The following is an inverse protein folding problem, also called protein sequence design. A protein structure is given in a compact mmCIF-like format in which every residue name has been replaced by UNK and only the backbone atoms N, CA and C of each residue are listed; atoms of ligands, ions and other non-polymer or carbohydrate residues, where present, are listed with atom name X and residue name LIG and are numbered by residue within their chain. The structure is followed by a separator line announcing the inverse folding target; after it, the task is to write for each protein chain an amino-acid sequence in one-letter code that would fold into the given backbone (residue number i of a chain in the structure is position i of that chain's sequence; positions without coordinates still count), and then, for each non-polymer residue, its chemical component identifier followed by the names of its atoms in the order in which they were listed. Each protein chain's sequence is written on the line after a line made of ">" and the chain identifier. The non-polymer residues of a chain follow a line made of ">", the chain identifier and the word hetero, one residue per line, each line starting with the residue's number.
data_IF_291383144220
#
_entry.id   IF_291383144220
#
_cell.length_a   1.000
_cell.length_b   1.000
_cell.length_c   1.000
_cell.angle_alpha   90.00
_cell.angle_beta   90.00
_cell.angle_gamma   90.00
#
_symmetry.space_group_name_H-M   'P 1'
#
loop_
_entity.id
_entity.type
_entity.pdbx_description
1 polymer ?
#
# COMPACT_ATOMS: atom_id res chain seq x y z
N UNK A 1 28.37 -1.82 25.93
CA UNK A 1 27.34 -2.74 25.39
C UNK A 1 26.67 -1.85 24.17
N UNK A 2 27.07 -0.54 23.87
CA UNK A 2 26.77 0.67 22.97
C UNK A 2 26.49 0.88 21.56
N UNK A 3 27.93 -0.29 21.25
CA UNK A 3 27.98 0.02 19.80
C UNK A 3 27.37 -1.10 19.22
N UNK A 4 26.97 -1.83 19.13
CA UNK A 4 26.46 -3.22 18.81
C UNK A 4 25.41 -2.83 17.98
N UNK A 5 24.39 -2.04 18.72
CA UNK A 5 22.98 -1.52 18.18
C UNK A 5 22.88 -0.63 17.40
N UNK A 6 24.10 0.14 17.29
CA UNK A 6 24.27 1.65 16.50
C UNK A 6 24.49 0.52 15.18
N UNK A 7 25.75 -0.21 14.69
CA UNK A 7 26.05 -1.29 14.23
C UNK A 7 24.71 -1.73 13.17
N UNK A 8 24.22 -2.35 13.83
CA UNK A 8 22.82 -3.32 13.26
C UNK A 8 21.88 -2.69 12.87
N UNK A 9 21.48 -1.64 13.79
CA UNK A 9 20.69 -0.33 12.94
C UNK A 9 21.52 0.19 11.45
N UNK A 10 22.51 0.93 11.97
CA UNK A 10 23.64 1.28 10.50
C UNK A 10 23.21 -0.23 9.13
N UNK A 11 23.09 -1.15 9.65
CA UNK A 11 23.38 -2.16 8.51
C UNK A 11 22.02 -2.87 7.77
N UNK A 12 20.80 -2.48 8.94
CA UNK A 12 19.28 -2.57 8.73
C UNK A 12 19.17 -1.15 7.72
N UNK A 13 19.76 0.32 7.88
CA UNK A 13 19.73 1.37 6.96
C UNK A 13 20.18 0.98 5.75
N UNK A 14 21.39 0.56 6.00
CA UNK A 14 21.64 0.22 4.52
C UNK A 14 21.34 -0.63 3.56
N UNK A 15 20.84 -1.98 4.58
CA UNK A 15 20.03 -3.09 3.89
C UNK A 15 18.60 -2.52 2.78
N UNK A 16 17.76 -1.37 3.74
CA UNK A 16 17.05 -0.80 3.04
C UNK A 16 16.93 0.36 2.11
N UNK A 17 18.11 1.50 2.37
CA UNK A 17 18.77 2.31 1.67
C UNK A 17 19.82 1.84 0.81
N UNK A 18 20.79 1.06 0.68
CA UNK A 18 21.82 0.80 -0.63
C UNK A 18 21.96 0.12 -1.35
N UNK A 19 21.73 0.12 -2.81
CA UNK A 19 21.52 -0.75 -3.84
C UNK A 19 22.30 -2.06 -3.92
N UNK A 20 23.12 -2.21 -2.44
CA UNK A 20 24.56 -2.67 -2.74
C UNK A 20 24.61 -4.43 -3.25
N UNK A 21 23.31 -5.16 -2.93
CA UNK A 21 23.42 -6.48 -3.43
C UNK A 21 22.77 -6.34 -5.17
N UNK A 22 22.90 -5.23 -5.49
CA UNK A 22 22.42 -5.69 -7.08
C UNK A 22 23.43 -5.10 -7.79
N UNK A 23 24.19 -5.20 -7.89
CA UNK A 23 25.56 -4.35 -8.82
C UNK A 23 26.23 -5.72 -9.37
N UNK A 24 25.79 -6.96 -8.52
CA UNK A 24 27.05 -8.22 -9.19
C UNK A 24 25.72 -9.11 -9.47
N UNK A 25 26.36 -10.07 -10.07
CA UNK A 25 25.58 -10.91 -10.91
C UNK A 25 24.40 -11.06 -11.93
N UNK A 26 25.27 -11.67 -13.32
CA UNK A 26 25.18 -11.02 -14.65
C UNK A 26 24.33 -11.72 -15.26
N UNK A 27 23.17 -11.73 -15.03
CA UNK A 27 21.53 -12.02 -15.96
C UNK A 27 21.47 -10.41 -16.68
N UNK A 28 22.30 -10.28 -17.53
CA UNK A 28 21.79 -8.98 -18.80
C UNK A 28 20.87 -9.35 -19.64
N UNK A 29 19.86 -10.74 -19.77
CA UNK A 29 19.03 -11.22 -21.13
C UNK A 29 17.85 -11.55 -20.62
N UNK A 30 17.28 -9.83 -20.91
CA UNK A 30 15.36 -10.19 -20.98
C UNK A 30 15.10 -10.26 -19.75
N UNK A 31 15.05 -9.38 -18.99
CA UNK A 31 14.60 -9.34 -17.40
C UNK A 31 13.00 -8.31 -17.88
N UNK A 32 13.22 -7.41 -18.55
CA UNK A 32 12.22 -6.85 -18.49
C UNK A 32 11.34 -6.21 -19.93
N UNK A 33 10.16 -6.51 -20.22
CA UNK A 33 9.35 -5.99 -21.48
C UNK A 33 8.28 -6.03 -21.08
N UNK A 34 7.33 -4.48 -21.39
CA UNK A 34 6.30 -3.90 -21.57
C UNK A 34 5.01 -4.52 -22.60
N UNK A 35 4.84 -5.77 -21.53
CA UNK A 35 3.26 -6.86 -22.37
C UNK A 35 2.67 -7.18 -21.37
N UNK A 36 1.33 -7.15 -22.32
CA UNK A 36 0.28 -7.46 -20.49
C UNK A 36 0.71 -8.61 -20.75
N UNK A 37 0.72 -9.66 -19.10
CA UNK A 37 0.69 -11.24 -19.66
C UNK A 37 -0.66 -11.87 -18.25
N UNK A 38 -1.55 -12.74 -19.16
CA UNK A 38 -2.12 -13.38 -18.66
C UNK A 38 -1.29 -14.35 -17.42
N UNK A 39 -1.57 -14.12 -16.36
CA UNK A 39 -1.07 -15.35 -15.42
C UNK A 39 -1.68 -15.81 -15.01
N UNK A 40 -1.55 -17.18 -15.30
CA UNK A 40 -2.16 -18.25 -15.23
C UNK A 40 -2.33 -18.71 -13.20
N UNK A 41 -3.05 -19.42 -12.40
CA UNK A 41 -3.07 -19.71 -11.51
C UNK A 41 -1.68 -19.84 -10.59
N UNK A 42 -1.26 -21.10 -11.63
CA UNK A 42 0.19 -21.48 -10.62
C UNK A 42 0.93 -19.99 -10.85
N UNK A 43 0.96 -19.76 -11.20
CA UNK A 43 2.15 -18.00 -11.27
C UNK A 43 1.79 -17.37 -10.76
N UNK A 44 0.73 -17.30 -10.16
CA UNK A 44 -0.57 -16.25 -9.04
C UNK A 44 0.52 -16.27 -7.63
N UNK A 45 0.74 -17.98 -7.48
CA UNK A 45 1.36 -18.44 -6.16
C UNK A 45 2.80 -18.24 -5.76
N UNK A 46 2.92 -17.50 -4.69
CA UNK A 46 4.00 -17.73 -4.55
C UNK A 46 4.52 -18.02 -3.13
N UNK A 47 5.56 -18.86 -2.72
CA UNK A 47 6.27 -18.94 -1.73
C UNK A 47 6.55 -18.41 -0.32
N UNK A 48 6.18 -17.92 0.43
CA UNK A 48 6.97 -16.85 1.65
C UNK A 48 7.76 -18.24 2.76
N UNK A 49 8.75 -17.26 3.26
CA UNK A 49 9.25 -17.90 4.40
C UNK A 49 10.28 -16.81 5.36
N UNK A 50 10.44 -16.64 6.52
CA UNK A 50 11.12 -15.91 7.25
C UNK A 50 12.29 -16.80 8.31
N UNK A 51 13.31 -15.66 7.24
CA UNK A 51 14.91 -16.57 7.38
C UNK A 51 15.19 -16.22 9.45
N UNK A 52 14.64 -15.16 9.51
CA UNK A 52 14.61 -14.84 10.96
C UNK A 52 13.84 -15.63 11.96
N UNK A 53 12.81 -15.90 11.23
CA UNK A 53 12.25 -17.16 12.12
C UNK A 53 12.90 -18.15 12.60
N UNK A 54 13.33 -19.02 11.12
CA UNK A 54 14.17 -20.31 11.12
C UNK A 54 15.17 -20.25 11.95
N UNK A 55 16.12 -18.83 12.23
CA UNK A 55 16.95 -18.62 13.12
C UNK A 55 16.92 -18.69 14.68
N UNK A 56 15.67 -18.65 14.86
CA UNK A 56 15.02 -18.67 16.18
C UNK A 56 14.36 -20.31 16.27
N UNK A 57 14.74 -21.23 15.43
CA UNK A 57 14.40 -22.75 14.86
C UNK A 57 12.11 -22.76 15.10
N UNK A 58 12.11 -21.21 14.89
CA UNK A 58 10.32 -21.88 14.45
C UNK A 58 10.05 -21.79 12.83
N UNK A 59 9.94 -23.12 12.43
CA UNK A 59 9.89 -23.19 10.69
C UNK A 59 8.64 -22.33 10.66
N UNK A 60 8.67 -22.00 9.68
CA UNK A 60 7.69 -20.90 9.23
C UNK A 60 7.17 -20.97 7.65
N UNK A 61 5.54 -21.08 6.91
CA UNK A 61 5.56 -21.36 5.50
C UNK A 61 4.52 -20.00 5.25
N UNK A 62 4.52 -19.50 4.62
CA UNK A 62 4.02 -18.35 3.68
C UNK A 62 3.18 -18.88 2.10
N UNK A 63 2.39 -18.74 2.14
CA UNK A 63 1.60 -18.46 0.54
C UNK A 63 0.87 -17.31 0.08
N UNK A 64 1.22 -16.42 -0.57
CA UNK A 64 1.21 -15.48 -1.28
C UNK A 64 0.17 -15.87 -2.53
N UNK A 65 -1.13 -14.95 -2.99
CA UNK A 65 -1.67 -14.61 -4.10
C UNK A 65 -1.81 -13.75 -4.62
N UNK A 66 -1.94 -13.59 -5.67
CA UNK A 66 -2.50 -12.33 -6.79
C UNK A 66 -3.69 -12.19 -7.13
N UNK A 67 -4.56 -11.79 -6.50
CA UNK A 67 -6.09 -11.43 -7.06
C UNK A 67 -6.63 -11.10 -8.22
N UNK A 68 -5.81 -11.25 -9.11
CA UNK A 68 -5.61 -10.70 -10.32
C UNK A 68 -5.06 -11.62 -11.82
N UNK A 69 -5.48 -11.25 -12.62
CA UNK A 69 -5.22 -12.14 -13.89
C UNK A 69 -4.25 -11.68 -14.65
N UNK A 70 -4.04 -10.12 -14.59
CA UNK A 70 -3.16 -9.79 -15.43
C UNK A 70 -1.59 -9.30 -14.56
N UNK A 71 -0.25 -9.31 -15.03
CA UNK A 71 0.56 -8.76 -14.60
C UNK A 71 0.82 -7.31 -13.63
N UNK A 72 -0.57 -6.50 -14.40
CA UNK A 72 -0.52 -5.21 -13.89
C UNK A 72 -1.05 -5.20 -12.46
N UNK A 73 -2.12 -6.30 -12.08
CA UNK A 73 -2.45 -6.47 -10.53
C UNK A 73 -1.28 -6.13 -9.65
N UNK A 74 -1.52 -5.30 -8.43
CA UNK A 74 -0.49 -4.68 -7.53
C UNK A 74 -1.07 -5.20 -6.20
N UNK A 75 -2.50 -6.09 -6.07
CA UNK A 75 -2.98 -6.25 -4.99
C UNK A 75 -2.97 -8.13 -4.44
N UNK A 76 -2.05 -8.22 -3.55
CA UNK A 76 -2.37 -10.01 -3.05
C UNK A 76 -2.96 -10.12 -1.64
N UNK A 77 -3.19 -11.46 -1.64
CA UNK A 77 -3.58 -11.61 -0.10
C UNK A 77 -2.44 -13.00 0.00
N UNK A 78 -2.34 -13.10 1.47
CA UNK A 78 -1.25 -13.86 1.60
C UNK A 78 -1.59 -14.71 3.07
N UNK A 79 -0.98 -15.82 3.34
CA UNK A 79 -1.52 -16.63 4.85
C UNK A 79 -0.53 -17.09 5.16
N UNK A 80 -0.04 -16.29 6.41
CA UNK A 80 1.40 -17.00 6.67
C UNK A 80 1.14 -18.12 7.89
N UNK A 81 1.96 -18.82 7.85
CA UNK A 81 2.00 -19.89 9.18
C UNK A 81 3.03 -20.03 10.42
N UNK A 82 2.99 -20.32 11.70
CA UNK A 82 4.31 -20.98 12.30
C UNK A 82 4.19 -21.62 12.97
N UNK A 83 4.98 -22.96 13.10
CA UNK A 83 4.73 -23.88 13.89
C UNK A 83 6.05 -23.88 15.01
N UNK A 84 5.74 -24.14 16.36
CA UNK A 84 7.31 -24.93 16.96
C UNK A 84 7.00 -26.16 17.20
N UNK A 85 7.72 -27.39 17.21
CA UNK A 85 7.71 -28.49 17.69
C UNK A 85 7.67 -28.48 19.28
N UNK A 86 7.06 -29.10 19.97
CA UNK A 86 6.69 -29.16 21.55
C UNK A 86 8.28 -29.75 21.91
N UNK A 87 8.88 -28.93 22.47
CA UNK A 87 10.08 -29.64 23.48
C UNK A 87 9.49 -30.56 24.41
N UNK A 88 10.51 -32.12 24.49
CA UNK A 88 9.88 -33.06 25.56
C UNK A 88 9.91 -32.61 26.65
N UNK A 89 9.06 -32.89 27.81
CA UNK A 89 8.41 -32.37 29.16
C UNK A 89 10.17 -33.27 30.08
N UNK A 90 10.79 -34.19 29.11
CA UNK A 90 11.53 -34.63 30.10
C UNK A 90 13.32 -34.01 29.98
N UNK A 91 13.06 -32.94 29.81
CA UNK A 91 14.54 -32.11 29.65
C UNK A 91 14.60 -31.38 30.20
N UNK A 92 15.81 -31.03 31.44
CA UNK A 92 15.53 -29.94 32.38
C UNK A 92 15.59 -28.75 32.06
N UNK A 93 15.83 -28.05 30.64
CA UNK A 93 15.95 -26.64 30.00
C UNK A 93 15.05 -25.91 30.51
N UNK A 94 15.85 -24.63 30.94
CA UNK A 94 15.30 -23.52 32.00
C UNK A 94 14.10 -22.68 31.19
N UNK A 95 14.71 -22.34 29.91
CA UNK A 95 14.23 -21.74 28.77
C UNK A 95 12.83 -22.60 27.98
N UNK A 96 11.88 -22.34 27.75
CA UNK A 96 10.52 -22.73 26.97
C UNK A 96 10.19 -21.59 25.58
N UNK A 97 10.09 -22.37 24.72
CA UNK A 97 9.68 -21.46 23.70
C UNK A 97 9.02 -22.51 22.59
N UNK A 98 7.65 -22.12 22.72
CA UNK A 98 6.48 -22.84 21.86
C UNK A 98 5.72 -21.90 21.36
N UNK A 99 5.63 -21.56 20.11
CA UNK A 99 4.87 -20.38 19.07
C UNK A 99 4.01 -21.25 18.30
N UNK A 100 2.73 -21.06 17.97
CA UNK A 100 1.86 -21.02 17.15
C UNK A 100 1.05 -20.02 16.40
N UNK A 101 1.24 -19.91 15.21
CA UNK A 101 0.71 -18.23 14.83
C UNK A 101 0.13 -18.58 13.09
N UNK A 102 -0.96 -17.72 13.20
CA UNK A 102 -1.41 -18.24 11.43
C UNK A 102 -1.93 -16.48 11.64
N UNK A 103 -1.63 -16.09 10.69
CA UNK A 103 -1.67 -14.67 9.63
C UNK A 103 -1.94 -14.10 8.32
N UNK A 104 -2.81 -13.35 8.10
CA UNK A 104 -3.58 -13.15 7.46
C UNK A 104 -3.28 -11.69 6.90
N UNK A 105 -2.49 -11.47 5.74
CA UNK A 105 -2.03 -10.50 5.22
C UNK A 105 -2.53 -9.63 3.78
N UNK A 106 -2.95 -8.53 3.48
CA UNK A 106 -3.42 -8.21 2.19
C UNK A 106 -2.58 -6.80 2.30
N UNK A 107 -1.80 -6.94 0.91
CA UNK A 107 -0.30 -6.10 0.36
C UNK A 107 -0.74 -5.73 -0.84
N UNK A 108 -0.64 -4.12 -1.14
CA UNK A 108 -0.18 -3.26 -2.30
C UNK A 108 1.44 -3.44 -2.26
N UNK A 109 1.60 -3.76 -4.06
CA UNK A 109 2.83 -3.55 -4.48
C UNK A 109 2.67 -2.13 -5.47
N UNK A 110 4.17 -2.04 -5.42
CA UNK A 110 4.34 -0.90 -6.66
C UNK A 110 5.78 -0.63 -6.75
N UNK A 111 6.63 -0.35 -8.23
CA UNK A 111 7.72 -0.49 -8.33
C UNK A 111 8.68 0.36 -8.27
N UNK A 112 9.69 0.47 -7.86
CA UNK A 112 10.72 1.44 -7.79
C UNK A 112 11.67 2.04 -9.06
N UNK A 113 12.39 2.75 -8.75
CA UNK A 113 13.12 3.00 -9.96
C UNK A 113 13.80 2.21 -10.60
N UNK A 114 14.50 0.65 -10.11
CA UNK A 114 15.19 -0.75 -10.20
C UNK A 114 14.08 -1.56 -10.81
N UNK A 115 13.80 -2.06 -11.70
CA UNK A 115 12.89 -2.72 -11.94
C UNK A 115 13.00 -4.40 -11.27
N UNK A 116 13.95 -4.57 -10.62
CA UNK A 116 13.98 -5.71 -10.20
C UNK A 116 13.99 -5.55 -8.30
N UNK A 117 13.69 -4.45 -8.22
CA UNK A 117 12.55 -4.06 -6.75
C UNK A 117 11.79 -3.61 -6.69
N UNK A 118 10.90 -4.13 -6.02
CA UNK A 118 9.10 -3.74 -5.65
C UNK A 118 9.27 -3.55 -4.57
N UNK A 119 8.54 -2.58 -3.78
CA UNK A 119 8.06 -1.72 -2.57
C UNK A 119 6.57 -2.59 -2.24
N UNK A 120 6.43 -2.58 -0.93
CA UNK A 120 5.12 -2.92 -0.74
C UNK A 120 4.55 -2.30 0.88
N UNK A 121 3.37 -1.68 1.11
CA UNK A 121 2.64 -1.82 1.73
C UNK A 121 0.90 -2.30 2.06
N UNK A 122 0.66 -2.88 3.51
CA UNK A 122 -0.01 -3.78 3.53
C UNK A 122 -0.94 -3.50 5.37
N UNK A 123 -1.71 -4.03 5.21
CA UNK A 123 -2.19 -4.39 6.52
C UNK A 123 -2.51 -6.24 6.27
N UNK A 124 -2.07 -6.51 8.06
CA UNK A 124 -2.13 -7.74 8.53
C UNK A 124 -2.61 -8.09 10.15
N UNK A 125 -3.63 -9.12 10.36
CA UNK A 125 -4.35 -9.76 11.28
C UNK A 125 -3.76 -11.19 11.54
N UNK A 126 -3.42 -11.72 12.84
CA UNK A 126 -3.45 -13.22 12.58
C UNK A 126 -4.10 -13.49 14.61
N UNK A 127 -3.59 -14.41 14.53
CA UNK A 127 -3.77 -15.54 15.95
C UNK A 127 -2.97 -16.01 16.53
N UNK A 128 -2.37 -16.09 17.28
CA UNK A 128 -1.07 -17.09 17.98
C UNK A 128 -1.14 -17.37 19.33
N UNK A 129 -0.77 -18.53 19.78
CA UNK A 129 -0.59 -18.89 21.03
C UNK A 129 0.82 -19.26 21.18
N UNK A 130 1.14 -18.84 22.28
CA UNK A 130 2.54 -18.62 22.62
C UNK A 130 2.68 -19.19 24.03
N UNK A 131 3.90 -19.79 24.42
CA UNK A 131 4.23 -20.01 25.99
C UNK A 131 5.95 -19.71 25.38
N UNK A 132 6.58 -18.95 26.47
CA UNK A 132 7.60 -18.65 26.22
C UNK A 132 8.03 -18.35 27.79
N UNK A 133 9.28 -19.00 27.89
CA UNK A 133 9.88 -18.82 29.33
C UNK A 133 11.64 -18.58 29.16
N UNK A 134 11.67 -17.37 29.19
CA UNK A 134 13.83 -16.99 28.99
C UNK A 134 14.12 -16.23 30.06
N UNK A 135 13.14 -15.82 31.55
CA UNK A 135 13.32 -15.41 32.76
C UNK A 135 12.47 -16.48 33.71
N UNK A 136 12.94 -15.65 35.39
CA UNK A 136 12.00 -16.56 36.52
C UNK A 136 10.65 -17.06 36.09
N UNK A 137 10.10 -15.70 35.21
CA UNK A 137 8.79 -15.74 34.98
C UNK A 137 8.57 -15.96 33.48
N UNK A 138 7.67 -17.79 33.06
CA UNK A 138 7.14 -17.32 31.85
C UNK A 138 5.94 -17.10 31.73
N UNK A 139 5.28 -17.40 30.38
CA UNK A 139 4.46 -16.61 29.47
C UNK A 139 3.50 -17.10 28.97
N UNK A 140 2.47 -17.95 29.23
CA UNK A 140 2.11 -18.57 28.52
C UNK A 140 0.45 -17.76 27.97
N UNK A 141 -0.02 -17.62 27.12
CA UNK A 141 -1.45 -17.70 26.30
C UNK A 141 -1.58 -17.68 24.74
N UNK A 142 -2.66 -17.13 24.72
CA UNK A 142 -3.28 -16.27 23.37
C UNK A 142 -3.33 -15.09 22.64
N UNK A 143 -2.78 -14.71 22.03
CA UNK A 143 -3.12 -13.20 21.58
C UNK A 143 -3.71 -12.85 20.06
N UNK A 144 -4.04 -11.95 19.90
CA UNK A 144 -4.28 -11.55 18.43
C UNK A 144 -3.63 -10.55 18.10
N UNK A 145 -3.35 -10.17 16.55
CA UNK A 145 -2.55 -8.91 16.63
C UNK A 145 -2.93 -8.78 15.09
N UNK A 146 -3.15 -6.69 15.07
CA UNK A 146 -3.15 -6.32 13.82
C UNK A 146 -2.48 -5.06 13.72
N UNK A 147 -1.80 -5.04 12.39
CA UNK A 147 -1.52 -4.12 12.38
C UNK A 147 -0.90 -3.54 10.61
N UNK A 148 -0.13 -2.36 10.42
CA UNK A 148 0.19 -2.27 8.99
C UNK A 148 2.17 -3.15 8.93
N UNK A 149 2.06 -3.23 7.46
CA UNK A 149 3.45 -3.60 7.17
C UNK A 149 3.88 -2.75 5.97
N UNK A 150 5.05 -2.76 6.06
CA UNK A 150 5.70 -1.94 4.94
C UNK A 150 6.86 -2.82 4.69
N UNK A 151 7.59 -2.88 3.12
CA UNK A 151 8.76 -3.39 3.00
C UNK A 151 8.93 -3.37 1.84
N UNK A 152 9.76 -3.97 1.29
CA UNK A 152 10.83 -4.21 -0.23
C UNK A 152 10.76 -5.66 -0.47
N UNK A 153 10.58 -6.05 -1.85
CA UNK A 153 11.38 -7.07 -2.27
C UNK A 153 12.09 -7.18 -3.05
N UNK A 154 13.05 -7.69 -3.31
CA UNK A 154 14.33 -7.72 -4.17
C UNK A 154 14.50 -8.90 -5.08
N UNK A 155 14.41 -9.07 -6.26
CA UNK A 155 15.22 -10.23 -7.21
C UNK A 155 16.32 -10.78 -6.61
N UNK A 156 16.84 -11.71 -5.94
CA UNK A 156 18.38 -12.59 -5.66
C UNK A 156 18.31 -13.46 -7.18
N UNK A 157 17.66 -13.96 -7.49
CA UNK A 157 17.84 -15.24 -8.44
C UNK A 157 16.70 -14.97 -9.40
N UNK A 158 17.04 -15.15 -10.42
CA UNK A 158 15.94 -15.71 -11.65
C UNK A 158 16.22 -17.38 -12.46
N UNK A 159 15.27 -17.98 -12.38
CA UNK A 159 15.51 -19.10 -13.34
C UNK A 159 15.16 -19.57 -14.17
N UNK A 160 15.30 -20.17 -15.16
CA UNK A 160 15.30 -20.31 -16.18
C UNK A 160 14.02 -21.13 -16.76
N UNK A 161 12.96 -21.38 -16.00
CA UNK A 161 11.78 -21.66 -16.44
C UNK A 161 10.64 -20.55 -15.61
N UNK A 162 11.06 -19.36 -15.91
CA UNK A 162 10.66 -18.03 -15.36
C UNK A 162 10.62 -18.10 -13.57
N UNK A 163 10.54 -18.59 -12.97
CA UNK A 163 10.32 -18.51 -11.71
C UNK A 163 11.66 -17.65 -10.55
N UNK A 164 11.03 -16.77 -10.00
CA UNK A 164 12.11 -16.40 -8.96
C UNK A 164 12.31 -16.95 -7.45
N UNK A 165 13.26 -16.35 -7.38
CA UNK A 165 13.96 -16.17 -5.61
C UNK A 165 14.32 -14.70 -5.53
N UNK A 166 13.41 -14.45 -4.36
CA UNK A 166 13.45 -12.95 -3.94
C UNK A 166 13.73 -12.75 -2.35
N UNK A 167 14.40 -12.00 -2.22
CA UNK A 167 14.75 -11.35 -0.99
C UNK A 167 13.35 -10.09 -0.33
N UNK A 168 12.60 -10.41 0.72
CA UNK A 168 11.76 -9.67 1.39
C UNK A 168 12.53 -8.99 2.63
N UNK A 169 12.19 -7.59 2.54
CA UNK A 169 12.65 -6.62 3.86
C UNK A 169 11.80 -6.41 3.98
N UNK A 170 10.90 -6.34 5.12
CA UNK A 170 10.08 -5.90 5.93
C UNK A 170 10.18 -4.97 7.29
N UNK A 171 9.61 -4.14 7.51
CA UNK A 171 9.08 -3.80 9.00
C UNK A 171 7.39 -4.13 9.06
N UNK A 172 6.97 -4.73 10.61
CA UNK A 172 5.67 -4.50 10.90
C UNK A 172 5.47 -3.95 12.33
N UNK A 173 4.05 -3.36 12.17
CA UNK A 173 3.57 -2.42 13.28
C UNK A 173 2.58 -2.26 13.13
N UNK A 174 1.97 -2.84 14.58
CA UNK A 174 0.14 -3.40 14.94
C UNK A 174 0.30 -3.10 16.33
N UNK A 175 -1.44 -3.60 16.81
CA UNK A 175 -1.65 -4.02 18.58
C UNK A 175 -1.56 -5.01 18.90
N UNK A 176 -1.79 -5.38 19.73
CA UNK A 176 -1.49 -6.81 20.30
C UNK A 176 -2.57 -6.86 21.81
N UNK A 177 -3.55 -8.05 21.60
CA UNK A 177 -4.14 -7.96 22.23
C UNK A 177 -4.44 -9.60 22.73
N UNK A 178 -3.62 -9.79 24.17
CA UNK A 178 -3.12 -11.07 24.65
C UNK A 178 -3.73 -11.37 25.79
N UNK A 179 -3.71 -12.48 26.04
CA UNK A 179 -4.92 -13.25 27.47
C UNK A 179 -3.39 -14.09 27.38
N UNK A 180 -2.91 -13.78 28.54
CA UNK A 180 -1.76 -14.73 29.00
C UNK A 180 -1.29 -14.95 30.53
N UNK A 181 -1.18 -16.07 31.18
CA UNK A 181 -0.72 -16.03 32.26
C UNK A 181 1.03 -16.19 32.59
N UNK A 182 1.06 -15.62 33.63
CA UNK A 182 2.27 -15.43 34.12
C UNK A 182 2.57 -17.02 35.41
N UNK A 183 3.59 -17.37 34.92
CA UNK A 183 4.04 -18.85 35.76
C UNK A 183 5.23 -18.79 36.38
N UNK A 184 5.68 -19.64 37.45
CA UNK A 184 7.48 -20.05 37.77
C UNK A 184 7.55 -21.09 37.25
N UNK A 185 8.52 -22.09 37.54
CA UNK A 185 8.95 -22.97 37.63
C UNK A 185 9.52 -23.80 38.74
N UNK A 186 9.08 -24.48 39.05
CA UNK A 186 9.66 -24.64 40.58
C UNK A 186 9.85 -26.23 39.99
N UNK A 187 11.42 -26.81 40.81
CA UNK A 187 11.75 -28.24 40.28
C UNK A 187 11.06 -28.84 41.83
N UNK A 188 10.40 -29.80 41.87
CA UNK A 188 10.12 -30.70 42.68
C UNK A 188 10.14 -31.91 42.69
N UNK A 189 11.42 -32.98 43.22
CA UNK A 189 10.89 -34.34 43.04
C UNK A 189 11.28 -34.69 41.31
N UNK A 190 12.30 -33.85 40.69
CA UNK A 190 12.57 -34.28 39.20
C UNK A 190 11.43 -33.85 38.61
N UNK A 191 10.34 -33.47 38.82
CA UNK A 191 9.45 -33.10 38.31
C UNK A 191 9.07 -31.66 37.72
N UNK A 192 8.84 -30.89 37.10
CA UNK A 192 8.65 -29.34 36.97
C UNK A 192 6.85 -29.26 37.43
N UNK A 193 6.75 -28.36 38.09
CA UNK A 193 5.38 -27.57 38.80
C UNK A 193 6.15 -26.45 38.48
N UNK A 194 3.89 -25.99 37.61
CA UNK A 194 3.76 -24.79 37.17
C UNK A 194 2.88 -24.27 38.03
N UNK A 195 3.61 -23.27 38.96
CA UNK A 195 2.86 -22.08 39.94
C UNK A 195 2.75 -20.75 39.04
N UNK A 196 1.75 -20.83 38.84
CA UNK A 196 0.78 -19.62 39.06
C UNK A 196 1.08 -18.40 39.15
N UNK A 197 1.55 -17.41 39.00
CA UNK A 197 1.70 -16.23 39.75
C UNK A 197 0.67 -14.87 39.40
N UNK A 198 0.24 -14.82 38.40
CA UNK A 198 -0.89 -13.98 38.16
C UNK A 198 -1.88 -14.66 37.11
N UNK A 199 -3.25 -15.08 37.75
CA UNK A 199 -4.20 -15.37 36.74
C UNK A 199 -4.80 -14.74 35.62
N UNK A 200 -4.84 -15.35 34.28
CA UNK A 200 -5.63 -14.34 33.21
C UNK A 200 -6.95 -13.76 33.85
N UNK A 201 -6.73 -12.18 33.28
CA UNK A 201 -8.27 -11.73 33.41
C UNK A 201 -8.40 -11.18 31.96
N UNK A 202 -9.13 -11.91 31.11
CA UNK A 202 -9.35 -10.95 29.97
C UNK A 202 -8.13 -11.26 28.88
N UNK A 203 -8.57 -10.71 27.44
CA UNK A 203 -8.24 -10.28 26.65
C UNK A 203 -7.69 -8.68 27.11
N UNK A 204 -6.78 -8.09 26.84
CA UNK A 204 -5.69 -6.65 27.17
C UNK A 204 -5.26 -5.89 26.27
N UNK A 205 -5.22 -5.29 25.80
CA UNK A 205 -3.81 -4.17 25.12
C UNK A 205 -2.61 -4.49 25.92
N UNK A 206 -1.67 -5.42 25.26
CA UNK A 206 -0.05 -5.43 25.61
C UNK A 206 0.71 -4.64 24.86
N UNK A 207 1.75 -4.14 25.50
CA UNK A 207 2.96 -3.38 24.76
C UNK A 207 4.21 -3.91 25.81
N UNK A 208 3.85 -5.19 26.11
CA UNK A 208 5.35 -6.09 26.94
C UNK A 208 6.03 -6.39 25.84
N UNK A 209 7.35 -6.04 25.38
CA UNK A 209 8.16 -6.11 24.33
C UNK A 209 8.29 -7.99 24.06
N UNK A 210 8.20 -8.94 24.94
CA UNK A 210 8.56 -10.12 24.70
C UNK A 210 6.86 -10.63 24.28
N UNK A 211 5.98 -10.81 24.47
CA UNK A 211 4.73 -10.92 23.66
C UNK A 211 4.35 -10.18 22.82
N UNK A 212 4.91 -8.58 22.60
CA UNK A 212 5.08 -8.00 21.13
C UNK A 212 5.96 -8.29 20.06
N UNK A 213 7.18 -8.57 20.48
CA UNK A 213 8.37 -9.34 19.59
C UNK A 213 7.53 -10.83 19.10
N UNK A 214 7.54 -11.40 19.65
CA UNK A 214 6.61 -12.83 19.52
C UNK A 214 5.47 -13.05 18.45
N UNK A 215 4.43 -11.70 18.48
CA UNK A 215 3.26 -11.82 18.29
C UNK A 215 3.20 -11.00 17.03
N UNK A 216 4.27 -9.84 16.32
CA UNK A 216 4.27 -8.84 15.29
C UNK A 216 4.95 -9.13 14.32
N UNK A 217 6.36 -9.66 14.64
CA UNK A 217 7.59 -9.84 13.64
C UNK A 217 7.87 -8.49 13.27
N UNK A 218 8.60 -7.33 14.32
CA UNK A 218 8.73 -6.08 13.69
C UNK A 218 9.44 -6.10 12.70
N UNK A 219 10.67 -6.59 12.83
CA UNK A 219 11.49 -7.19 11.66
C UNK A 219 11.27 -8.47 10.41
N UNK A 220 11.13 -8.06 9.40
CA UNK A 220 11.00 -9.50 8.45
C UNK A 220 12.51 -9.31 7.74
N UNK A 221 12.63 -10.31 7.32
CA UNK A 221 13.58 -10.90 6.36
C UNK A 221 13.57 -12.23 5.76
N UNK A 222 13.03 -12.28 4.99
CA UNK A 222 12.80 -13.36 4.09
C UNK A 222 12.85 -13.92 2.68
N UNK A 223 12.73 -15.30 2.28
CA UNK A 223 12.86 -15.45 0.90
C UNK A 223 11.79 -16.01 0.47
N UNK A 224 10.92 -15.33 -0.64
CA UNK A 224 10.34 -15.19 -1.18
C UNK A 224 10.27 -16.03 -2.94
N UNK A 225 9.86 -17.09 -3.10
CA UNK A 225 9.55 -17.94 -4.83
C UNK A 225 8.76 -17.55 -4.76
N UNK A 226 8.63 -16.67 -6.17
CA UNK A 226 7.34 -16.69 -7.25
C UNK A 226 7.69 -17.65 -7.87
N UNK A 227 6.34 -18.69 -8.75
CA UNK A 227 6.38 -19.03 -9.48
C UNK A 227 5.80 -18.61 -10.86
N UNK A 228 6.65 -18.91 -12.13
CA UNK A 228 6.47 -18.50 -13.27
C UNK A 228 6.99 -16.92 -13.53
N UNK A 229 6.32 -15.94 -13.18
CA UNK A 229 6.65 -14.61 -13.70
C UNK A 229 7.88 -13.91 -12.58
N UNK A 230 8.78 -13.36 -12.86
CA UNK A 230 9.76 -12.87 -11.93
C UNK A 230 9.18 -11.39 -11.63
N UNK A 231 9.64 -11.11 -10.54
CA UNK A 231 9.11 -9.95 -9.71
C UNK A 231 9.43 -8.51 -10.52
N UNK A 232 10.57 -8.88 -11.30
CA UNK A 232 10.45 -7.41 -12.39
C UNK A 232 9.45 -7.37 -13.66
N UNK A 233 8.67 -7.99 -13.81
CA UNK A 233 7.82 -8.07 -14.78
C UNK A 233 6.21 -8.04 -13.72
N UNK A 234 6.04 -8.14 -12.71
CA UNK A 234 5.16 -7.89 -11.95
C UNK A 234 4.51 -6.97 -11.26
N UNK A 235 3.32 -6.73 -11.13
CA UNK A 235 2.51 -5.38 -10.31
C UNK A 235 3.03 -4.12 -11.41
N UNK A 236 3.08 -4.21 -12.65
CA UNK A 236 3.63 -3.13 -13.97
C UNK A 236 2.78 -1.77 -13.22
N UNK A 237 2.87 -0.68 -14.28
CA UNK A 237 2.05 0.21 -13.94
C UNK A 237 1.13 0.01 -15.25
N UNK A 238 -0.27 -0.17 -15.29
CA UNK A 238 -0.98 -0.60 -16.72
C UNK A 238 -1.02 0.46 -17.64
N UNK A 239 -0.46 1.70 -17.35
CA UNK A 239 -0.43 3.00 -18.20
C UNK A 239 1.03 2.24 -19.56
N UNK A 240 1.83 1.51 -18.71
CA UNK A 240 2.88 1.62 -19.55
C UNK A 240 3.04 -0.08 -20.59
N UNK A 241 2.30 -0.68 -19.87
CA UNK A 241 2.11 -2.08 -20.45
C UNK A 241 0.81 -2.39 -21.30
N UNK A 242 -0.47 -1.38 -21.44
CA UNK A 242 -1.66 -1.66 -22.22
C UNK A 242 -1.60 -0.30 -22.82
N UNK A 243 -1.88 -0.70 -24.00
CA UNK A 243 -1.63 0.25 -25.30
C UNK A 243 -3.11 0.99 -25.38
N UNK A 244 -4.36 -0.10 -25.64
CA UNK A 244 -5.51 0.47 -25.51
C UNK A 244 -6.04 0.99 -24.40
N UNK A 245 -5.68 1.11 -23.18
CA UNK A 245 -5.79 1.87 -21.81
C UNK A 245 -5.13 3.24 -22.24
N UNK A 246 -3.88 3.13 -22.79
CA UNK A 246 -3.38 5.08 -23.36
C UNK A 246 -4.05 5.50 -24.17
N UNK A 247 -4.86 4.87 -25.18
CA UNK A 247 -5.50 5.15 -26.03
C UNK A 247 -6.69 5.78 -25.50
N UNK A 248 -7.83 4.95 -24.43
CA UNK A 248 -8.72 5.28 -24.23
C UNK A 248 -8.65 6.37 -23.18
N UNK A 249 -7.51 6.85 -22.69
CA UNK A 249 -6.74 7.69 -21.61
C UNK A 249 -6.85 8.80 -22.46
N UNK A 250 -6.55 9.00 -23.50
CA UNK A 250 -5.86 10.08 -24.34
C UNK A 250 -7.13 10.28 -25.42
N UNK A 251 -8.27 9.71 -25.61
CA UNK A 251 -9.79 9.78 -25.96
C UNK A 251 -10.19 10.69 -24.88
N UNK A 252 -10.18 10.03 -23.57
CA UNK A 252 -10.70 10.99 -22.49
C UNK A 252 -10.28 12.43 -22.79
N UNK A 253 -9.06 12.46 -22.39
CA UNK A 253 -8.65 13.87 -22.49
C UNK A 253 -8.93 14.81 -23.61
N UNK A 254 -8.41 14.38 -24.86
CA UNK A 254 -9.25 14.83 -25.88
C UNK A 254 -10.43 15.64 -25.59
N UNK A 255 -11.72 14.46 -25.31
CA UNK A 255 -12.71 14.54 -25.15
C UNK A 255 -13.02 15.78 -24.04
N UNK A 256 -12.36 15.96 -22.96
CA UNK A 256 -11.94 16.89 -22.18
C UNK A 256 -11.96 18.44 -22.43
N UNK A 257 -10.79 18.21 -23.38
CA UNK A 257 -10.35 19.11 -24.20
C UNK A 257 -11.27 20.11 -25.39
N UNK A 258 -12.06 19.24 -25.95
CA UNK A 258 -12.57 19.65 -26.80
C UNK A 258 -14.34 20.11 -26.20
N UNK A 259 -14.40 19.76 -25.15
CA UNK A 259 -15.49 20.62 -24.30
C UNK A 259 -15.17 21.54 -23.67
N UNK A 260 -13.97 21.94 -23.21
CA UNK A 260 -13.73 22.87 -22.77
C UNK A 260 -13.66 24.23 -23.76
N UNK A 261 -13.23 23.62 -25.33
CA UNK A 261 -12.83 24.68 -25.90
C UNK A 261 -14.30 24.91 -26.54
N UNK A 262 -15.26 24.08 -26.88
CA UNK A 262 -16.67 24.18 -26.87
C UNK A 262 -17.56 25.40 -26.27
N UNK A 263 -17.10 24.97 -24.40
CA UNK A 263 -17.70 25.99 -23.58
C UNK A 263 -16.87 27.40 -23.87
N UNK A 264 -16.13 27.05 -24.06
CA UNK A 264 -15.21 29.00 -23.91
C UNK A 264 -15.82 29.67 -25.31
N UNK A 265 -15.81 29.12 -26.62
CA UNK A 265 -16.58 29.50 -27.86
C UNK A 265 -18.16 29.78 -27.68
N UNK A 266 -18.99 29.10 -26.98
CA UNK A 266 -20.16 29.67 -26.18
C UNK A 266 -20.24 30.60 -25.12
N UNK A 267 -19.22 30.85 -23.96
CA UNK A 267 -19.15 31.97 -23.35
C UNK A 267 -18.22 33.12 -24.22
N UNK A 268 -18.05 33.05 -25.21
CA UNK A 268 -17.45 34.25 -25.76
C UNK A 268 -18.91 34.75 -27.02
N UNK A 269 -19.11 33.60 -27.28
CA UNK A 269 -20.62 34.19 -28.05
C UNK A 269 -21.80 34.47 -27.21
N UNK A 270 -22.02 34.25 -26.05
CA UNK A 270 -23.02 35.06 -25.05
C UNK A 270 -22.25 36.30 -24.85
N UNK A 271 -21.06 36.71 -25.07
CA UNK A 271 -20.53 38.16 -24.26
C UNK A 271 -21.11 38.72 -25.58
N UNK A 272 -20.33 38.15 -27.03
CA UNK A 272 -20.81 38.90 -28.12
C UNK A 272 -21.97 39.67 -28.40
N UNK A 273 -23.29 38.45 -28.21
CA UNK A 273 -24.30 38.36 -28.48
C UNK A 273 -24.70 39.45 -27.39
N UNK A 274 -24.07 39.54 -25.70
CA UNK A 274 -24.79 40.63 -24.52
C UNK A 274 -24.02 41.97 -25.07
N UNK A 275 -23.01 41.97 -25.63
CA UNK A 275 -22.47 43.47 -25.97
C UNK A 275 -23.15 44.29 -27.57
N UNK A 276 -23.68 43.01 -28.16
CA UNK A 276 -24.43 42.95 -29.23
C UNK A 276 -26.17 44.22 -28.91
N UNK A 277 -27.03 43.32 -27.98
CA UNK A 277 -27.72 43.55 -27.18
C UNK A 277 -27.65 45.35 -26.59
N UNK A 278 -26.70 45.01 -25.36
CA UNK A 278 -26.45 46.36 -24.84
C UNK A 278 -26.26 47.67 -26.22
N UNK A 279 -25.52 47.41 -27.41
CA UNK A 279 -25.78 48.30 -28.25
C UNK A 279 -26.72 48.99 -28.91
N UNK A 280 -27.81 47.69 -29.73
CA UNK A 280 -28.63 48.02 -30.35
C UNK A 280 -29.96 48.90 -28.64
N UNK A 281 -30.01 48.51 -27.61
CA UNK A 281 -30.45 49.27 -26.71
C UNK A 281 -30.11 50.66 -26.42
N UNK A 282 -28.69 50.95 -26.87
CA UNK A 282 -28.12 52.68 -26.15
C UNK A 282 -28.38 53.04 -27.71
N UNK A 283 -28.64 52.60 -29.49
CA UNK A 283 -29.24 52.91 -30.36
C UNK A 283 -30.72 53.58 -30.64
N UNK A 284 -31.38 52.74 -29.84
CA UNK A 284 -32.97 52.72 -29.54
C UNK A 284 -33.41 53.75 -28.88
N UNK A 285 -32.11 54.22 -27.48
CA UNK A 285 -32.66 55.09 -26.69
C UNK A 285 -32.31 56.36 -27.11
N UNK A 286 -30.94 56.47 -28.23
CA UNK A 286 -30.57 57.59 -28.65
C UNK A 286 -31.66 58.20 -29.86
N UNK A 287 -32.00 57.41 -30.47
CA UNK A 287 -33.46 57.44 -31.54
C UNK A 287 -34.75 58.08 -31.06
N UNK A 288 -35.22 57.88 -29.74
CA UNK A 288 -36.18 58.18 -28.67
C UNK A 288 -35.99 59.30 -28.75
N UNK A 289 -34.60 59.44 -28.55
CA UNK A 289 -34.43 60.96 -27.94
C UNK A 289 -34.66 62.06 -28.86
N UNK A 290 -33.74 61.89 -30.16
CA UNK A 290 -34.00 62.42 -31.24
C UNK A 290 -34.96 62.91 -31.73
N UNK A 291 -36.04 62.17 -31.72
CA UNK A 291 -37.65 61.67 -32.26
C UNK A 291 -38.13 62.84 -31.21
N UNK A 292 -37.85 62.72 -29.84
CA UNK A 292 -38.50 63.80 -28.91
C UNK A 292 -37.74 65.24 -29.33
N UNK A 293 -36.35 65.57 -29.37
CA UNK A 293 -36.14 66.23 -29.65
C UNK A 293 -36.86 67.22 -31.19
N UNK A 294 -36.95 65.87 -31.96
CA UNK A 294 -37.67 66.49 -33.27
C UNK A 294 -38.49 67.15 -33.14
N UNK A 295 -39.76 66.22 -32.42
CA UNK A 295 -40.97 66.77 -31.83
C UNK A 295 -40.82 67.81 -31.02
N UNK A 296 -39.94 68.17 -29.95
CA UNK A 296 -40.06 69.62 -29.45
C UNK A 296 -39.99 70.71 -30.34
N UNK A 297 -39.13 70.56 -31.41
CA UNK A 297 -38.35 71.54 -32.13
C UNK A 297 -39.53 71.58 -33.48
N UNK A 298 -40.07 70.60 -33.64
CA UNK A 298 -41.81 70.76 -34.24
C UNK A 298 -42.96 71.55 -33.70
N UNK A 299 -42.83 70.94 -32.09
CA UNK A 299 -43.77 71.77 -31.43
C UNK A 299 -43.62 73.33 -31.27
N UNK A 300 -42.72 73.54 -31.56
CA UNK A 300 -41.70 75.19 -31.08
C UNK A 300 -42.48 76.24 -32.27
N UNK A 301 -41.73 75.33 -33.66
CA UNK A 301 -42.58 75.86 -34.83
C UNK A 301 -43.71 76.24 -35.05
N UNK A 302 -44.27 74.99 -34.82
CA UNK A 302 -46.30 75.34 -34.89
C UNK A 302 -46.36 76.59 -33.62
N UNK A 303 -46.47 76.63 -32.54
CA UNK A 303 -46.03 77.59 -31.47
C UNK A 303 -45.63 79.26 -32.48
N UNK A 304 -44.78 79.08 -32.67
CA UNK A 304 -43.74 80.43 -33.95
C UNK A 304 -44.90 80.63 -34.92
N UNK A 305 -45.40 79.89 -35.64
CA UNK A 305 -46.47 80.15 -36.72
C UNK A 305 -47.90 80.45 -36.40
N UNK A 306 -48.27 80.17 -34.92
CA UNK A 306 -49.40 80.43 -34.22
C UNK A 306 -49.41 81.83 -33.98
N UNK A 307 -48.32 82.60 -32.96
CA UNK A 307 -47.76 83.46 -32.87
C UNK A 307 -47.79 84.69 -33.61
N UNK A 308 -47.52 84.40 -34.91
CA UNK A 308 -47.43 85.19 -36.35
C UNK A 308 -49.09 85.81 -37.32
N UNK A 309 -50.14 85.18 -36.15
CA UNK A 309 -51.27 85.25 -36.97
C UNK A 309 -52.09 85.97 -36.01
N UNK A 310 -51.74 87.28 -35.30
CA UNK A 310 -52.31 88.02 -34.27
C UNK A 310 -51.70 89.21 -34.92
#
# INVERSE_FOLDING_TARGET
>A
MTYSNKGLLALVITLFFSPMLAKTYGQKVALYYNKVENLKFGDRLSLRTNVIDWIVLTPNFGLEYILGNKSWNKWTLSLDGKVNWKTQPKDLTYNVYDIYDGKVALRKYWHGKNPRRVFYWGVYGGANKFDIKFSETGKRGNAFTGGLMFGTVTQLYGYQNGASLDLDLGINAGVVYAKYDEYHRDVQNNQHIYNITTPQNGYKLTFDPLVYAASTDIVRVGLVYHFGIKVANRYKKRIVVDEQYRLEKANEAYRKDTLREAKAERKKAKEIERKRNKRLKEYDKAQKQKEKVAEKAARRNEEEKKGNKK
#
